data_IF_041594514963
#
_entry.id   IF_041594514963
#
_cell.length_a   1.000
_cell.length_b   1.000
_cell.length_c   1.000
_cell.angle_alpha   90.00
_cell.angle_beta   90.00
_cell.angle_gamma   90.00
#
_symmetry.space_group_name_H-M   'P 1'
#
loop_
_entity.id
_entity.type
_entity.pdbx_description
1 polymer ?
#
# COMPACT_ATOMS: atom_id res chain seq x y z
N UNK A 1 -1.26 -5.75 -0.60
CA UNK A 1 -1.47 -4.78 -1.44
C UNK A 1 -1.56 -4.39 -3.10
N UNK A 2 -2.51 -3.71 -3.49
CA UNK A 2 -3.45 -3.36 -4.64
C UNK A 2 -2.64 -1.94 -5.20
N UNK A 3 -1.95 -1.75 -5.96
CA UNK A 3 -1.22 -0.40 -6.80
C UNK A 3 -1.88 -0.57 -8.28
N UNK A 4 -2.29 0.96 -8.15
CA UNK A 4 -2.73 1.72 -9.74
C UNK A 4 -1.54 1.42 -10.03
N UNK A 5 -1.63 1.74 -11.52
CA UNK A 5 -0.87 1.94 -12.61
C UNK A 5 -0.04 3.25 -12.83
N UNK A 6 -1.07 4.10 -11.82
CA UNK A 6 -0.21 5.74 -11.95
C UNK A 6 0.08 5.97 -10.31
N UNK A 7 1.36 4.88 -9.60
CA UNK A 7 1.47 4.99 -7.82
C UNK A 7 2.75 5.90 -8.13
N UNK A 8 3.18 6.44 -6.84
CA UNK A 8 4.00 6.92 -6.44
C UNK A 8 5.85 6.32 -6.83
N UNK A 9 6.62 7.32 -7.21
CA UNK A 9 7.82 6.47 -6.96
C UNK A 9 8.16 6.20 -5.80
N UNK A 10 7.77 4.78 -4.84
CA UNK A 10 8.82 4.59 -4.00
C UNK A 10 10.22 3.73 -4.00
N UNK A 11 11.26 3.87 -3.17
CA UNK A 11 12.51 3.39 -2.88
C UNK A 11 12.01 2.15 -3.04
N UNK A 12 13.37 0.91 -4.12
CA UNK A 12 13.08 -0.27 -3.83
C UNK A 12 12.96 -1.47 -2.85
N UNK A 13 13.85 -1.19 -1.74
CA UNK A 13 13.49 -1.48 -0.82
C UNK A 13 12.37 -1.29 0.09
N UNK A 14 11.45 -0.01 0.15
CA UNK A 14 10.35 0.18 1.13
C UNK A 14 9.34 -0.52 0.29
N UNK A 15 9.38 -0.77 -0.91
CA UNK A 15 8.61 -1.45 -1.80
C UNK A 15 7.96 -2.67 -1.17
N UNK A 16 9.75 -3.68 -1.62
CA UNK A 16 9.78 -4.64 -1.04
C UNK A 16 9.13 -5.12 0.23
N UNK A 17 9.48 -4.16 1.36
CA UNK A 17 9.11 -4.30 3.13
C UNK A 17 7.73 -4.56 3.12
N UNK A 18 6.91 -3.66 2.06
CA UNK A 18 5.45 -3.37 2.17
C UNK A 18 4.83 -4.21 1.06
N UNK A 19 5.12 -5.19 0.41
CA UNK A 19 4.45 -5.74 -0.34
C UNK A 19 4.10 -4.83 -1.65
N UNK A 20 5.05 -3.89 -1.85
CA UNK A 20 4.38 -3.12 -3.54
C UNK A 20 5.15 -3.69 -4.42
N UNK A 21 6.06 -4.32 -4.46
CA UNK A 21 6.63 -4.91 -5.57
C UNK A 21 5.84 -5.71 -6.78
N UNK A 22 5.92 -5.22 -7.69
CA UNK A 22 4.69 -5.86 -8.58
C UNK A 22 3.59 -4.82 -9.19
N UNK A 23 2.78 -5.21 -9.87
CA UNK A 23 1.88 -4.88 -10.30
C UNK A 23 0.59 -6.30 -9.89
N UNK A 24 0.04 -5.55 -8.75
CA UNK A 24 -1.26 -5.99 -8.19
C UNK A 24 -2.50 -5.26 -8.30
N UNK A 25 -2.82 -4.70 -10.03
CA UNK A 25 -4.02 -4.17 -9.92
C UNK A 25 -5.12 -5.30 -9.86
N UNK A 26 -6.09 -4.32 -9.35
CA UNK A 26 -7.04 -5.35 -8.53
C UNK A 26 -7.88 -6.49 -9.71
N UNK A 27 -8.06 -6.43 -11.45
CA UNK A 27 -8.26 -7.07 -12.26
C UNK A 27 -7.20 -8.02 -12.71
N UNK A 28 -5.88 -7.54 -12.47
CA UNK A 28 -4.65 -8.70 -12.69
C UNK A 28 -5.05 -9.73 -11.25
N UNK A 29 -5.24 -9.10 -10.04
CA UNK A 29 -5.09 -10.08 -9.50
C UNK A 29 -6.39 -11.16 -8.97
N UNK A 30 -7.49 -10.63 -9.52
CA UNK A 30 -9.14 -10.91 -9.85
C UNK A 30 -8.61 -12.27 -11.22
N UNK A 31 -8.23 -12.05 -12.17
CA UNK A 31 -7.77 -12.48 -13.44
C UNK A 31 -6.65 -13.74 -13.18
N UNK A 32 -5.53 -13.57 -11.97
CA UNK A 32 -4.87 -14.39 -11.14
C UNK A 32 -5.20 -15.65 -10.62
N UNK A 33 -6.42 -15.42 -9.81
CA UNK A 33 -6.78 -16.40 -8.92
C UNK A 33 -7.91 -17.33 -10.44
N UNK A 34 -8.38 -16.35 -10.95
CA UNK A 34 -8.95 -17.50 -12.26
C UNK A 34 -8.88 -18.27 -12.58
N UNK A 35 -7.88 -18.43 -13.01
CA UNK A 35 -7.20 -18.79 -14.10
C UNK A 35 -6.34 -19.67 -13.16
N UNK A 36 -6.85 -19.98 -12.08
CA UNK A 36 -6.05 -21.53 -11.17
C UNK A 36 -7.12 -22.48 -10.99
N UNK A 37 -8.62 -21.82 -11.30
CA UNK A 37 -9.42 -22.67 -11.18
C UNK A 37 -10.67 -22.43 -10.31
N UNK A 38 -10.12 -21.17 -9.63
CA UNK A 38 -10.93 -20.70 -8.40
C UNK A 38 -11.97 -19.48 -8.87
N UNK A 39 -13.41 -19.48 -7.98
CA UNK A 39 -14.08 -18.10 -8.82
C UNK A 39 -13.54 -17.33 -7.14
N UNK A 40 -13.88 -16.17 -7.47
CA UNK A 40 -13.52 -14.95 -6.71
C UNK A 40 -14.77 -14.41 -6.05
N UNK A 41 -15.55 -15.05 -5.49
CA UNK A 41 -16.91 -14.80 -4.28
C UNK A 41 -16.64 -13.28 -3.69
N UNK A 42 -15.79 -12.90 -3.20
CA UNK A 42 -16.11 -11.97 -2.40
C UNK A 42 -14.70 -10.74 -2.62
N UNK A 43 -14.43 -9.46 -3.08
CA UNK A 43 -13.21 -8.85 -2.42
C UNK A 43 -13.71 -7.90 -1.56
N UNK A 44 -13.07 -7.51 -0.70
CA UNK A 44 -13.24 -6.53 0.38
C UNK A 44 -11.97 -6.15 0.47
N UNK A 45 -12.43 -4.04 0.18
CA UNK A 45 -11.73 -3.33 0.34
C UNK A 45 -10.98 -2.54 1.86
N UNK A 46 -9.88 -2.21 1.83
CA UNK A 46 -9.70 -2.18 3.81
C UNK A 46 -8.84 -0.91 3.82
N UNK A 47 -9.09 0.16 2.82
CA UNK A 47 -8.54 1.28 2.72
C UNK A 47 -8.56 1.73 4.07
N UNK A 48 -10.14 2.38 4.31
CA UNK A 48 -10.40 3.29 5.98
C UNK A 48 -9.42 2.15 6.77
N UNK A 49 -9.51 1.07 7.37
CA UNK A 49 -8.75 0.17 7.66
C UNK A 49 -6.92 0.75 8.00
N UNK A 50 -6.41 0.83 6.63
CA UNK A 50 -4.96 1.27 6.43
C UNK A 50 -4.99 2.74 7.08
N UNK A 51 -5.97 3.63 6.82
CA UNK A 51 -6.01 5.16 7.55
C UNK A 51 -6.50 4.81 8.75
N UNK A 52 -6.96 4.33 8.80
CA UNK A 52 -7.26 4.27 10.97
C UNK A 52 -5.76 3.84 11.36
N UNK A 53 -5.06 2.81 10.63
CA UNK A 53 -3.76 2.28 11.21
C UNK A 53 -2.68 3.56 11.69
N UNK A 54 -3.02 4.29 10.28
CA UNK A 54 -1.87 5.09 10.32
C UNK A 54 -2.28 6.39 10.96
N UNK A 55 -3.44 6.74 11.36
CA UNK A 55 -3.70 7.62 12.37
C UNK A 55 -3.26 7.28 13.18
N UNK A 56 -3.49 6.03 14.35
CA UNK A 56 -2.99 5.11 15.67
C UNK A 56 -1.58 5.21 15.19
N UNK A 57 -1.13 5.09 14.42
CA UNK A 57 0.59 4.91 14.50
C UNK A 57 1.25 6.66 14.63
N UNK A 58 0.75 7.42 13.85
CA UNK A 58 1.03 9.01 13.97
C UNK A 58 0.72 9.97 15.37
N UNK A 59 -0.58 9.43 16.06
CA UNK A 59 -0.64 9.94 17.04
C UNK A 59 0.39 8.72 18.43
N UNK A 60 1.09 8.11 17.82
CA UNK A 60 1.88 7.38 18.93
C UNK A 60 3.24 7.68 18.64
N UNK A 61 3.62 7.85 17.69
CA UNK A 61 5.35 7.82 17.16
C UNK A 61 5.10 9.15 16.22
N UNK A 62 6.38 9.92 16.52
CA UNK A 62 6.63 11.35 15.51
C UNK A 62 7.49 10.43 14.59
N UNK A 63 7.38 9.96 13.72
CA UNK A 63 8.14 9.34 12.62
C UNK A 63 8.79 10.75 11.62
N UNK A 64 7.79 11.83 11.42
CA UNK A 64 8.05 12.94 10.62
C UNK A 64 9.53 13.68 11.26
N UNK A 65 9.12 13.90 12.62
CA UNK A 65 10.55 14.67 13.01
C UNK A 65 11.62 13.45 13.51
N UNK A 66 11.39 11.93 13.97
CA UNK A 66 12.17 11.16 13.67
C UNK A 66 13.14 11.43 12.19
N UNK A 67 12.47 10.80 11.46
CA UNK A 67 12.93 11.58 10.34
C UNK A 67 13.79 12.57 9.77
N UNK A 68 12.98 13.37 9.78
CA UNK A 68 13.50 14.75 9.99
C UNK A 68 14.92 14.62 10.45
N UNK A 69 14.93 14.37 11.70
CA UNK A 69 16.20 14.69 12.08
C UNK A 69 17.21 13.37 11.58
N UNK A 70 17.04 12.87 10.54
CA UNK A 70 18.14 12.02 9.87
C UNK A 70 18.93 12.10 8.92
N UNK A 71 18.77 13.88 8.37
CA UNK A 71 19.75 14.93 7.41
C UNK A 71 18.77 13.87 6.09
N UNK A 72 19.63 14.21 4.95
CA UNK A 72 19.07 13.93 3.67
C UNK A 72 18.50 12.79 3.46
N UNK A 73 18.97 11.82 4.05
CA UNK A 73 18.18 10.39 3.73
C UNK A 73 17.43 10.09 4.30
N UNK A 74 17.23 10.75 5.76
CA UNK A 74 15.88 11.03 6.55
C UNK A 74 14.34 11.63 5.36
N UNK A 75 15.06 12.50 5.22
CA UNK A 75 14.20 13.51 4.48
C UNK A 75 13.35 12.87 2.90
N UNK A 76 14.38 12.20 2.43
CA UNK A 76 14.11 11.33 0.70
C UNK A 76 13.02 10.02 1.37
N UNK A 77 13.49 9.52 2.89
CA UNK A 77 12.57 8.25 3.23
C UNK A 77 11.11 8.76 3.83
N UNK A 78 11.21 10.33 4.42
CA UNK A 78 10.17 11.31 4.50
C UNK A 78 9.03 11.37 3.24
N UNK A 79 9.69 11.71 2.83
CA UNK A 79 9.03 12.22 1.05
C UNK A 79 8.60 11.18 0.59
N UNK A 80 9.11 9.96 0.15
CA UNK A 80 8.74 8.49 0.05
C UNK A 80 7.02 8.05 0.66
N UNK A 81 7.24 8.36 2.36
CA UNK A 81 6.25 7.93 3.08
C UNK A 81 4.88 8.96 2.28
N UNK A 82 5.39 10.06 2.36
CA UNK A 82 3.84 11.40 2.36
C UNK A 82 3.53 10.73 1.18
N UNK A 83 4.42 10.56 -0.32
CA UNK A 83 3.28 10.19 -1.29
C UNK A 83 2.92 8.86 -1.32
N UNK A 84 3.16 8.05 -0.45
CA UNK A 84 2.23 6.81 -0.05
C UNK A 84 0.97 6.90 0.77
N UNK A 85 1.15 7.95 2.08
CA UNK A 85 0.04 7.75 2.53
C UNK A 85 -0.88 8.65 1.51
N UNK A 86 -0.32 10.16 0.56
CA UNK A 86 -1.62 10.49 -0.24
C UNK A 86 -1.93 9.69 -0.80
N UNK A 87 -1.09 8.57 -2.09
CA UNK A 87 -1.56 7.50 -2.90
C UNK A 87 -2.55 6.44 -1.81
N UNK A 88 -2.52 6.29 -0.57
CA UNK A 88 -3.49 5.55 -0.64
C UNK A 88 -5.14 6.57 0.11
N UNK A 89 -4.67 7.21 0.64
CA UNK A 89 -5.94 8.33 0.63
C UNK A 89 -6.40 8.98 -0.71
N UNK A 90 -6.16 8.82 -1.96
CA UNK A 90 -6.23 8.93 -2.67
C UNK A 90 -7.22 7.62 -3.54
N UNK A 91 -7.01 6.56 -2.70
CA UNK A 91 -7.25 5.01 -2.94
C UNK A 91 -6.43 4.53 -4.52
N UNK A 92 -5.44 5.30 -4.70
CA UNK A 92 -4.22 4.24 -5.62
C UNK A 92 -3.64 3.57 -5.09
N UNK A 93 -3.20 3.46 -4.27
CA UNK A 93 -3.01 2.39 -3.16
C UNK A 93 -4.23 1.56 -2.53
N UNK A 94 -4.26 0.65 -2.22
CA UNK A 94 -5.27 -0.08 -0.95
C UNK A 94 -4.55 -1.52 -0.70
N UNK A 95 -5.56 -1.95 0.37
CA UNK A 95 -5.13 -3.15 0.86
C UNK A 95 -6.89 -4.27 0.92
N UNK A 96 -6.76 -4.80 -0.17
CA UNK A 96 -7.59 -6.32 -0.23
C UNK A 96 -7.87 -7.42 0.19
N UNK A 97 -8.90 -8.46 0.60
CA UNK A 97 -8.54 -9.36 0.74
C UNK A 97 -9.71 -9.84 -0.27
N UNK A 98 -9.35 -10.89 -0.65
CA UNK A 98 -9.98 -11.91 -1.69
C UNK A 98 -10.41 -13.50 -1.24
N UNK A 99 -12.00 -13.43 -1.12
CA UNK A 99 -12.48 -14.55 -0.89
C UNK A 99 -12.60 -15.84 -1.86
N UNK A 100 -12.22 -16.76 -2.21
CA UNK A 100 -12.73 -17.54 -4.00
C UNK A 100 -12.82 -19.00 -3.36
N UNK A 101 -13.80 -19.57 -3.85
CA UNK A 101 -13.88 -21.32 -3.52
C UNK A 101 -13.44 -21.39 -4.56
N UNK A 102 -13.74 -22.95 -5.05
CA UNK A 102 -13.84 -23.81 -6.39
C UNK A 102 -14.39 -24.98 -6.62
#
# INVERSE_FOLDING_TARGET
MVVSEDAPEVPDRLARALCLTGARNRAELTAAVERTGFTVEERRDHREDLLAMHDCVGERVDYRGLLGAMGERGETALAAVEALETAVDDGRIGYVSVVAGA
#
